data_IF_226527672540
#
_entry.id   IF_226527672540
#
_cell.length_a   1.000
_cell.length_b   1.000
_cell.length_c   1.000
_cell.angle_alpha   90.00
_cell.angle_beta   90.00
_cell.angle_gamma   90.00
#
_symmetry.space_group_name_H-M   'P 1'
#
loop_
_entity.id
_entity.type
_entity.pdbx_description
1 polymer ?
#
# COMPACT_ATOMS: atom_id res chain seq x y z
N UNK A 1 16.33 -13.20 -1.57
CA UNK A 1 15.79 -12.30 -2.89
C UNK A 1 14.01 -12.63 -3.08
N UNK A 2 14.00 -14.00 -3.07
CA UNK A 2 12.38 -14.79 -3.34
C UNK A 2 11.09 -13.91 -2.92
N UNK A 3 11.79 -13.71 -1.46
CA UNK A 3 10.73 -12.97 -0.17
C UNK A 3 10.43 -11.65 -0.34
N UNK A 4 11.73 -10.68 -1.09
CA UNK A 4 11.32 -9.45 -1.56
C UNK A 4 10.61 -9.23 -3.01
N UNK A 5 10.93 -9.88 -3.71
CA UNK A 5 10.41 -9.54 -4.72
C UNK A 5 8.83 -10.33 -4.44
N UNK A 6 8.27 -11.11 -4.02
CA UNK A 6 6.73 -11.70 -3.45
C UNK A 6 6.15 -10.60 -2.56
N UNK A 7 7.25 -10.03 -1.72
CA UNK A 7 6.55 -8.80 -1.02
C UNK A 7 6.20 -7.38 -1.85
N UNK A 8 6.92 -7.19 -2.66
CA UNK A 8 7.02 -5.97 -3.54
C UNK A 8 5.55 -6.49 -4.68
N UNK A 9 5.81 -7.20 -4.85
CA UNK A 9 4.75 -7.90 -6.11
C UNK A 9 3.37 -8.23 -5.66
N UNK A 10 3.58 -9.13 -4.34
CA UNK A 10 2.08 -9.58 -3.91
C UNK A 10 1.01 -8.59 -2.86
N UNK A 11 1.59 -7.55 -2.85
CA UNK A 11 0.69 -6.91 -2.26
C UNK A 11 1.11 -6.83 -0.77
N UNK A 12 0.96 -5.75 0.58
CA UNK A 12 1.37 -5.71 1.53
C UNK A 12 1.21 -6.98 2.65
N UNK A 13 0.27 -7.54 2.74
CA UNK A 13 0.51 -8.57 3.57
C UNK A 13 1.47 -10.00 3.27
N UNK A 14 1.75 -9.54 2.08
CA UNK A 14 2.86 -10.79 1.45
C UNK A 14 3.82 -10.73 1.90
N UNK A 15 4.13 -9.70 1.57
CA UNK A 15 5.87 -9.28 2.15
C UNK A 15 5.70 -9.87 3.77
N UNK A 16 5.24 -9.39 4.50
CA UNK A 16 5.14 -9.90 6.32
C UNK A 16 4.82 -10.78 6.07
N UNK A 17 3.96 -11.78 5.51
CA UNK A 17 3.92 -13.31 6.02
C UNK A 17 5.31 -14.10 5.08
N UNK A 18 5.79 -13.73 4.19
CA UNK A 18 6.95 -14.12 3.55
C UNK A 18 8.31 -14.06 4.53
N UNK A 19 8.22 -12.80 5.58
CA UNK A 19 9.13 -12.53 6.54
C UNK A 19 9.44 -13.57 7.67
N UNK A 20 7.38 -13.65 8.23
CA UNK A 20 7.58 -14.59 9.12
C UNK A 20 8.04 -15.99 8.74
N UNK A 21 7.30 -16.23 7.61
CA UNK A 21 7.97 -17.45 7.11
C UNK A 21 9.35 -18.07 7.14
N UNK A 22 10.07 -17.18 6.86
CA UNK A 22 12.00 -17.25 7.18
C UNK A 22 11.84 -17.00 8.17
N UNK A 23 11.30 -16.51 8.96
CA UNK A 23 11.95 -16.16 10.53
C UNK A 23 11.29 -17.56 11.30
N UNK A 24 9.98 -18.17 11.03
CA UNK A 24 9.98 -19.40 11.87
C UNK A 24 10.56 -20.79 11.14
N UNK A 25 11.13 -20.66 9.87
CA UNK A 25 12.34 -21.78 9.70
C UNK A 25 13.42 -21.63 9.99
N UNK A 26 13.56 -20.51 10.38
CA UNK A 26 15.01 -20.18 10.87
C UNK A 26 15.74 -19.87 9.86
N UNK A 27 15.44 -19.55 8.74
CA UNK A 27 16.74 -19.08 7.70
C UNK A 27 16.46 -17.50 8.04
N UNK A 28 16.30 -16.53 8.41
CA UNK A 28 16.93 -15.65 9.32
C UNK A 28 16.86 -14.72 10.54
N UNK A 29 17.53 -14.18 11.34
CA UNK A 29 17.24 -13.56 12.17
C UNK A 29 16.64 -12.68 12.67
N UNK A 30 15.77 -12.89 13.75
CA UNK A 30 15.06 -11.53 14.44
C UNK A 30 15.10 -10.07 13.87
N UNK A 31 16.38 -9.73 13.42
CA UNK A 31 17.11 -8.65 12.96
C UNK A 31 16.85 -8.65 11.63
N UNK A 32 17.42 -9.26 10.97
CA UNK A 32 17.34 -9.41 9.78
C UNK A 32 15.70 -9.38 9.26
N UNK A 33 14.66 -9.96 10.02
CA UNK A 33 13.41 -9.88 10.14
C UNK A 33 12.63 -8.55 9.92
N UNK A 34 13.29 -7.78 11.04
CA UNK A 34 13.35 -6.21 10.92
C UNK A 34 13.59 -5.47 9.90
N UNK A 35 14.58 -5.73 9.84
CA UNK A 35 15.07 -4.77 8.30
C UNK A 35 13.99 -4.96 7.26
N UNK A 36 13.87 -6.16 7.13
CA UNK A 36 13.32 -6.53 5.72
C UNK A 36 11.66 -5.84 5.89
N UNK A 37 10.87 -6.05 6.79
CA UNK A 37 9.92 -4.86 7.33
C UNK A 37 10.13 -3.71 6.99
N UNK A 38 11.16 -2.83 6.62
CA UNK A 38 11.03 -1.59 6.57
C UNK A 38 10.82 -1.09 5.13
N UNK A 39 11.23 -2.10 4.09
CA UNK A 39 11.16 -1.87 2.25
C UNK A 39 10.11 -2.91 2.11
N UNK A 40 9.82 -4.33 2.67
CA UNK A 40 9.46 -5.07 2.00
C UNK A 40 7.56 -5.00 1.43
N UNK A 41 7.64 -4.12 2.46
CA UNK A 41 5.59 -3.68 2.56
C UNK A 41 5.44 -3.09 1.40
N UNK A 42 4.60 -3.87 0.67
CA UNK A 42 4.12 -2.29 -0.99
C UNK A 42 2.76 -2.88 -1.27
N UNK A 43 1.81 -2.22 -2.12
CA UNK A 43 0.94 -2.73 -2.56
C UNK A 43 1.07 -3.07 -4.06
N UNK A 44 0.76 -4.19 -4.05
CA UNK A 44 0.63 -4.95 -5.62
C UNK A 44 0.28 -4.35 -6.77
N UNK A 45 0.55 -4.84 -7.83
CA UNK A 45 0.41 -4.34 -9.22
C UNK A 45 -0.97 -3.60 -9.66
N UNK A 46 -1.94 -5.26 -9.07
CA UNK A 46 -3.18 -4.88 -9.60
C UNK A 46 -3.72 -3.78 -9.01
N UNK A 47 -3.71 -3.81 -7.71
CA UNK A 47 -4.52 -2.45 -7.16
C UNK A 47 -3.50 -1.08 -7.61
N UNK A 48 -2.26 -1.09 -8.02
CA UNK A 48 -1.54 0.04 -8.03
C UNK A 48 -2.05 0.51 -9.36
N UNK A 49 -1.86 -0.51 -10.60
CA UNK A 49 -2.16 -0.23 -11.99
C UNK A 49 -3.85 -0.20 -12.41
N UNK A 50 -4.60 -1.51 -11.82
CA UNK A 50 -5.67 -1.08 -12.38
C UNK A 50 -6.91 -0.48 -11.62
N UNK A 51 -6.82 -0.53 -10.26
CA UNK A 51 -7.40 0.43 -9.14
C UNK A 51 -7.00 1.59 -9.45
N UNK A 52 -6.03 1.94 -8.93
CA UNK A 52 -6.00 3.04 -8.53
C UNK A 52 -5.22 4.26 -10.07
N UNK A 53 -4.37 3.49 -10.66
CA UNK A 53 -4.33 3.87 -12.45
C UNK A 53 -5.29 4.36 -12.78
N UNK A 54 -5.93 3.17 -13.28
CA UNK A 54 -6.82 3.14 -14.58
C UNK A 54 -8.76 3.15 -13.92
N UNK A 55 -8.52 2.69 -12.67
CA UNK A 55 -9.88 2.80 -11.95
C UNK A 55 -9.88 4.46 -11.81
N UNK A 56 -9.16 4.93 -10.62
CA UNK A 56 -9.49 6.73 -9.82
C UNK A 56 -8.83 7.18 -11.21
N UNK A 57 -7.26 7.02 -11.54
CA UNK A 57 -6.74 8.22 -12.65
C UNK A 57 -7.13 8.16 -14.08
N UNK A 58 -7.54 6.73 -14.44
CA UNK A 58 -8.64 7.03 -15.88
C UNK A 58 -7.01 6.61 -16.48
N UNK A 59 -5.91 6.44 -16.18
CA UNK A 59 -4.90 5.89 -17.15
C UNK A 59 -4.15 4.91 -16.40
N UNK A 60 -4.02 3.89 -17.21
CA UNK A 60 -3.05 2.60 -17.13
C UNK A 60 -1.48 3.41 -17.00
N UNK A 61 -1.09 3.90 -17.95
CA UNK A 61 0.42 4.26 -17.92
C UNK A 61 0.94 4.86 -16.81
N UNK A 62 -0.56 5.94 -16.25
CA UNK A 62 -0.24 6.51 -14.38
C UNK A 62 0.06 5.37 -13.27
N UNK A 63 -1.16 4.52 -13.84
CA UNK A 63 -0.62 3.04 -12.87
C UNK A 63 0.49 2.62 -12.99
N UNK A 64 1.18 2.45 -14.32
CA UNK A 64 2.65 1.66 -14.07
C UNK A 64 3.48 3.12 -13.61
N UNK A 65 3.44 3.90 -13.49
CA UNK A 65 4.30 5.08 -12.96
C UNK A 65 4.52 4.94 -11.20
N UNK A 66 3.43 5.15 -11.10
CA UNK A 66 3.30 4.51 -9.22
C UNK A 66 3.27 3.52 -8.68
N UNK A 67 3.33 2.47 -9.65
CA UNK A 67 4.28 1.40 -9.18
C UNK A 67 5.43 1.05 -9.68
N UNK A 68 6.18 1.62 -10.50
CA UNK A 68 7.40 1.87 -10.49
C UNK A 68 8.31 2.68 -9.77
N UNK A 69 7.36 3.82 -9.21
CA UNK A 69 7.70 4.79 -8.00
C UNK A 69 8.03 4.08 -6.63
N UNK A 70 7.04 2.95 -6.18
CA UNK A 70 6.92 2.29 -5.12
C UNK A 70 8.00 1.51 -5.57
N UNK A 71 8.42 0.68 -6.22
CA UNK A 71 9.20 -0.16 -6.03
C UNK A 71 10.64 0.55 -6.26
N UNK A 72 11.10 1.82 -6.61
CA UNK A 72 12.18 2.58 -6.71
C UNK A 72 12.39 3.38 -5.46
N UNK A 73 11.34 3.22 -4.73
CA UNK A 73 11.20 3.36 -3.06
C UNK A 73 11.78 2.27 -2.00
N UNK A 74 10.97 1.67 -2.10
CA UNK A 74 11.58 0.22 -1.66
C UNK A 74 12.94 -0.05 -1.69
N UNK A 75 12.89 0.29 -2.79
CA UNK A 75 14.56 -0.47 -3.50
C UNK A 75 15.73 0.67 -2.93
N UNK A 76 15.40 2.15 -2.74
CA UNK A 76 16.45 2.99 -1.88
C UNK A 76 16.16 2.52 -0.42
N UNK A 77 15.01 2.43 -0.14
CA UNK A 77 15.41 1.98 1.52
C UNK A 77 15.94 1.17 2.02
N UNK A 78 15.40 -0.02 0.76
CA UNK A 78 16.22 -1.20 1.20
C UNK A 78 18.12 -1.49 0.92
N UNK A 79 18.18 -0.43 0.18
CA UNK A 79 19.65 -0.34 0.00
C UNK A 79 20.29 0.77 1.42
N UNK A 80 19.66 1.52 1.98
CA UNK A 80 19.80 2.16 2.94
C UNK A 80 19.77 1.98 4.26
N UNK A 81 18.81 0.67 4.34
CA UNK A 81 19.07 0.05 5.59
C UNK A 81 19.89 -0.93 5.41
N UNK A 82 20.62 -1.81 4.01
CA UNK A 82 21.61 -2.36 4.09
C UNK A 82 22.89 -1.78 4.01
N UNK A 83 23.16 -0.93 3.86
CA UNK A 83 24.48 0.34 4.48
C UNK A 83 24.66 0.85 5.41
N UNK A 84 23.20 0.29 6.52
CA UNK A 84 24.01 0.83 7.51
C UNK A 84 23.12 0.00 8.66
N UNK A 85 23.52 -1.66 8.17
CA UNK A 85 23.91 -2.87 8.24
C UNK A 85 25.28 -3.90 7.89
N UNK A 86 26.42 -3.11 7.82
CA UNK A 86 27.87 -3.35 7.67
C UNK A 86 28.25 -3.57 8.50
N UNK A 87 28.89 -4.41 8.91
CA UNK A 87 29.56 -5.18 9.90
C UNK A 87 28.65 -6.13 10.86
N UNK A 88 27.85 -6.60 10.18
CA UNK A 88 26.72 -7.85 11.24
C UNK A 88 27.12 -9.05 10.42
N UNK A 89 27.45 -10.27 11.39
CA UNK A 89 28.09 -11.28 11.20
C UNK A 89 25.99 -11.80 10.65
N UNK A 90 26.97 -12.66 9.39
CA UNK A 90 25.91 -13.54 8.30
C UNK A 90 25.33 -14.47 9.82
N UNK A 91 24.07 -14.88 8.87
CA UNK A 91 23.50 -16.18 10.03
C UNK A 91 24.62 -17.11 10.34
N UNK A 92 25.01 -17.65 11.10
CA UNK A 92 25.66 -18.72 11.64
C UNK A 92 24.83 -19.88 10.40
N UNK A 93 25.60 -20.54 9.56
CA UNK A 93 25.19 -20.83 8.63
C UNK A 93 23.96 -21.77 8.93
N UNK A 94 23.08 -21.34 7.72
CA UNK A 94 21.60 -21.78 7.71
C UNK A 94 21.96 -23.50 8.16
N UNK A 95 21.14 -23.51 9.57
CA UNK A 95 21.70 -25.17 9.83
C UNK A 95 21.04 -25.75 9.42
N UNK A 96 21.91 -26.53 8.33
CA UNK A 96 21.20 -27.52 7.34
C UNK A 96 19.98 -28.28 7.03
N UNK A 97 19.03 -27.62 6.61
CA UNK A 97 17.73 -28.04 6.47
C UNK A 97 17.02 -29.05 7.54
N UNK A 98 16.27 -28.42 8.08
CA UNK A 98 14.89 -28.84 8.39
C UNK A 98 14.60 -29.13 7.00
N UNK A 99 14.87 -30.58 6.25
CA UNK A 99 14.72 -31.55 5.40
C UNK A 99 13.08 -30.50 5.27
N UNK A 100 12.80 -30.10 4.38
CA UNK A 100 11.15 -29.93 4.03
C UNK A 100 11.18 -31.34 3.03
N UNK A 101 10.23 -31.89 3.93
CA UNK A 101 9.56 -33.00 3.49
C UNK A 101 9.25 -32.69 2.43
N UNK A 102 9.10 -32.63 1.29
CA UNK A 102 8.61 -32.31 -0.20
C UNK A 102 6.96 -32.92 -0.34
N UNK A 103 6.21 -31.45 0.29
CA UNK A 103 4.34 -31.34 0.00
C UNK A 103 4.17 -31.67 -1.15
N UNK A 104 3.43 -32.82 -1.07
CA UNK A 104 2.84 -33.47 -2.44
C UNK A 104 2.77 -31.45 -3.07
N UNK A 105 2.60 -31.29 -4.31
CA UNK A 105 2.35 -30.62 -5.47
C UNK A 105 0.67 -29.57 -4.64
N UNK A 106 -0.10 -31.00 -4.67
CA UNK A 106 -1.54 -31.23 -3.91
C UNK A 106 -1.80 -30.41 -2.90
N UNK A 107 -1.25 -30.94 -1.88
CA UNK A 107 -1.36 -30.01 -0.43
C UNK A 107 -0.60 -29.34 -0.71
N UNK A 108 0.06 -28.42 -1.09
CA UNK A 108 0.78 -27.07 -1.02
C UNK A 108 -0.04 -25.98 -1.77
N UNK A 109 -1.18 -26.26 -2.58
CA UNK A 109 -1.71 -25.83 -3.69
C UNK A 109 -3.65 -25.58 -2.37
N UNK A 110 -3.26 -26.74 -1.90
CA UNK A 110 -4.65 -26.71 -0.89
C UNK A 110 -4.45 -25.29 0.15
N UNK A 111 -3.42 -25.87 0.55
CA UNK A 111 -2.53 -24.66 2.12
C UNK A 111 -2.84 -23.44 1.35
N UNK A 112 -1.73 -23.05 0.24
CA UNK A 112 -2.17 -21.91 -0.60
C UNK A 112 -3.22 -21.19 -0.34
N UNK A 113 -4.33 -21.84 -0.87
CA UNK A 113 -5.56 -21.47 -0.87
C UNK A 113 -6.22 -21.06 0.34
N UNK A 114 -5.94 -22.00 1.25
CA UNK A 114 -6.49 -21.75 2.72
C UNK A 114 -6.13 -20.79 3.47
N UNK A 115 -4.65 -20.15 2.90
CA UNK A 115 -4.04 -19.48 3.88
C UNK A 115 -4.60 -17.98 2.84
N UNK A 116 -4.91 -18.02 1.60
CA UNK A 116 -5.18 -17.32 0.85
C UNK A 116 -6.23 -16.54 1.25
N UNK A 117 -7.35 -17.14 1.73
CA UNK A 117 -9.33 -17.35 2.27
C UNK A 117 -8.75 -16.65 3.44
N UNK A 118 -7.80 -17.17 4.53
CA UNK A 118 -7.78 -16.49 5.86
C UNK A 118 -7.46 -15.18 5.96
N UNK A 119 -6.64 -14.80 5.02
CA UNK A 119 -6.13 -13.38 4.52
C UNK A 119 -6.76 -12.77 4.16
N UNK A 120 -7.68 -12.80 3.05
CA UNK A 120 -8.64 -12.27 2.36
C UNK A 120 -9.50 -11.86 3.69
N UNK A 121 -10.35 -12.84 4.14
CA UNK A 121 -11.16 -12.53 5.77
C UNK A 121 -10.76 -11.48 6.20
N UNK A 122 -9.18 -11.84 6.70
CA UNK A 122 -8.79 -10.53 7.79
C UNK A 122 -8.74 -9.65 7.12
N UNK A 123 -8.42 -9.87 5.99
CA UNK A 123 -7.91 -8.27 4.99
C UNK A 123 -9.70 -7.13 5.33
N UNK A 124 -10.84 -7.66 5.27
CA UNK A 124 -12.19 -7.41 4.78
C UNK A 124 -12.19 -7.17 6.20
N UNK A 125 -12.03 -7.77 6.83
CA UNK A 125 -12.30 -7.55 8.73
C UNK A 125 -11.75 -6.43 8.84
N UNK A 126 -10.86 -5.66 8.37
CA UNK A 126 -9.91 -4.81 9.17
C UNK A 126 -10.47 -3.52 8.05
N UNK A 127 -10.50 -3.63 7.03
CA UNK A 127 -10.97 -2.51 5.85
C UNK A 127 -12.50 -1.89 6.53
N UNK A 128 -13.24 -3.31 6.91
CA UNK A 128 -14.75 -2.81 7.09
C UNK A 128 -14.67 -2.15 8.95
N UNK A 129 -13.55 -2.54 9.58
CA UNK A 129 -13.63 -1.58 10.61
C UNK A 129 -12.68 -0.39 10.57
N UNK A 130 -12.01 -0.17 9.12
CA UNK A 130 -11.43 1.41 9.97
C UNK A 130 -12.21 2.05 8.96
N UNK A 131 -13.75 1.26 7.75
CA UNK A 131 -14.20 2.33 6.92
C UNK A 131 -15.45 2.95 8.12
N UNK A 132 -15.53 1.94 9.08
CA UNK A 132 -16.68 2.17 10.19
C UNK A 132 -16.39 3.43 10.91
N UNK A 133 -14.80 3.24 11.36
CA UNK A 133 -14.09 4.44 12.38
C UNK A 133 -14.15 6.07 11.31
N UNK A 134 -14.10 5.41 9.92
CA UNK A 134 -13.73 6.68 9.20
C UNK A 134 -15.04 7.54 9.38
N UNK A 135 -16.48 6.98 8.85
CA UNK A 135 -17.71 7.34 9.07
C UNK A 135 -18.33 7.91 10.56
N UNK A 136 -17.79 7.22 11.30
CA UNK A 136 -17.74 7.78 12.81
C UNK A 136 -16.96 9.14 13.01
N UNK A 137 -15.68 9.19 12.75
CA UNK A 137 -15.15 10.53 12.57
C UNK A 137 -15.47 11.75 11.98
N UNK A 138 -16.35 11.78 11.12
CA UNK A 138 -16.74 12.12 9.97
C UNK A 138 -18.30 13.04 10.53
N UNK A 139 -19.03 11.99 11.06
CA UNK A 139 -20.35 12.33 11.94
C UNK A 139 -20.06 12.67 12.79
N UNK A 140 -19.03 12.74 13.75
CA UNK A 140 -17.96 13.20 14.70
C UNK A 140 -17.97 14.75 14.68
N UNK A 141 -17.42 15.26 13.55
CA UNK A 141 -17.00 16.17 12.94
C UNK A 141 -15.37 16.41 13.75
N UNK A 142 -14.98 15.28 13.56
CA UNK A 142 -13.12 15.58 14.08
C UNK A 142 -12.49 15.94 12.24
N UNK A 143 -13.48 14.74 11.61
CA UNK A 143 -12.84 15.13 10.03
C UNK A 143 -12.51 16.17 9.24
N UNK A 144 -13.80 16.98 9.79
CA UNK A 144 -13.67 18.32 9.05
C UNK A 144 -12.79 19.32 10.48
N UNK A 145 -12.51 19.11 11.20
CA UNK A 145 -11.73 19.44 12.13
C UNK A 145 -10.24 19.57 11.83
N UNK A 146 -9.79 18.50 11.84
CA UNK A 146 -8.37 18.05 11.28
C UNK A 146 -8.30 18.27 9.77
N UNK A 147 -9.14 18.37 9.11
CA UNK A 147 -9.17 18.74 7.59
C UNK A 147 -8.81 20.39 7.92
N UNK A 148 -9.34 21.45 8.64
CA UNK A 148 -9.18 22.82 8.83
C UNK A 148 -7.69 23.24 9.36
N UNK A 149 -7.12 22.59 10.23
CA UNK A 149 -5.98 22.60 10.69
C UNK A 149 -5.42 22.11 9.62
N UNK A 150 -5.32 20.97 8.71
CA UNK A 150 -4.21 20.55 7.73
C UNK A 150 -4.47 21.83 6.73
N UNK A 151 -4.94 22.03 6.73
CA UNK A 151 -5.38 23.96 5.40
C UNK A 151 -4.57 24.61 6.06
N UNK A 152 -4.51 25.19 7.46
CA UNK A 152 -4.19 26.31 8.04
C UNK A 152 -1.82 25.36 8.42
N UNK A 153 -2.10 24.45 7.58
CA UNK A 153 -0.74 24.34 7.83
C UNK A 153 -0.25 24.69 6.49
N UNK A 154 -0.87 24.91 5.08
CA UNK A 154 -0.79 25.59 3.91
C UNK A 154 -0.98 23.80 2.93
N UNK A 155 -1.45 22.69 3.78
CA UNK A 155 -1.83 21.74 2.40
C UNK A 155 -3.00 22.37 1.93
N UNK A 156 -3.43 22.46 0.83
CA UNK A 156 -4.36 22.39 -0.62
C UNK A 156 -5.44 21.89 -0.04
N UNK A 157 -6.66 22.14 -0.56
CA UNK A 157 -8.11 22.08 0.51
C UNK A 157 -8.61 20.09 -0.02
N UNK A 158 -7.95 19.82 -1.18
CA UNK A 158 -8.36 18.59 -1.93
C UNK A 158 -7.42 17.57 -1.38
N UNK A 159 -6.38 17.58 -1.02
CA UNK A 159 -5.27 17.13 -0.08
C UNK A 159 -6.00 16.62 1.43
N UNK A 160 -6.14 18.12 1.82
CA UNK A 160 -6.54 18.25 3.34
C UNK A 160 -7.87 17.42 3.73
N UNK A 161 -8.82 17.62 2.92
CA UNK A 161 -9.97 16.79 2.95
C UNK A 161 -10.02 15.03 2.55
N UNK A 162 -8.66 14.55 2.01
CA UNK A 162 -8.46 13.24 1.90
C UNK A 162 -7.51 12.82 2.69
N UNK A 163 -6.86 13.72 3.47
CA UNK A 163 -5.91 12.98 4.22
C UNK A 163 -5.73 12.61 5.33
N UNK A 164 -7.27 12.30 5.89
CA UNK A 164 -7.60 11.28 7.08
C UNK A 164 -7.94 10.32 6.62
N UNK A 165 -8.63 9.72 5.65
CA UNK A 165 -9.09 8.69 5.07
C UNK A 165 -7.87 8.02 4.38
N UNK A 166 -6.95 8.62 3.57
CA UNK A 166 -5.49 8.26 3.13
C UNK A 166 -5.03 7.89 4.84
N UNK A 167 -4.61 8.11 5.65
CA UNK A 167 -4.00 7.83 6.62
C UNK A 167 -4.60 7.02 7.03
N UNK A 168 -5.61 6.70 7.58
CA UNK A 168 -6.53 5.49 8.01
C UNK A 168 -6.47 4.60 7.22
N UNK A 169 -7.35 4.35 5.74
CA UNK A 169 -7.43 3.23 5.20
C UNK A 169 -7.33 3.51 3.66
N UNK A 170 -6.27 2.83 2.72
CA UNK A 170 -5.57 3.20 1.86
C UNK A 170 -6.68 2.92 0.58
N UNK A 171 -7.66 2.14 0.48
CA UNK A 171 -8.47 2.20 -0.57
C UNK A 171 -9.92 2.90 -0.42
N UNK A 172 -10.17 3.42 0.58
CA UNK A 172 -11.15 4.33 0.99
C UNK A 172 -10.51 6.08 1.08
N UNK A 173 -9.30 5.56 1.48
CA UNK A 173 -8.32 7.26 0.79
C UNK A 173 -7.91 7.64 -0.23
N UNK A 174 -7.55 6.39 -1.26
CA UNK A 174 -7.13 6.84 -2.32
C UNK A 174 -8.18 7.17 -2.93
N UNK A 175 -9.33 6.72 -2.89
CA UNK A 175 -10.81 6.80 -3.61
C UNK A 175 -11.23 8.09 -3.39
N UNK A 176 -11.12 8.38 -1.74
CA UNK A 176 -11.19 10.29 -1.39
C UNK A 176 -10.38 10.91 -2.43
N UNK A 177 -9.25 10.54 -2.65
CA UNK A 177 -8.45 11.54 -2.60
C UNK A 177 -8.33 11.84 -4.22
N UNK A 178 -8.83 11.20 -5.10
CA UNK A 178 -8.87 10.91 -6.52
C UNK A 178 -10.54 11.36 -6.85
N UNK A 179 -11.21 11.18 -6.14
CA UNK A 179 -12.57 12.21 -6.36
C UNK A 179 -12.81 13.55 -5.77
N UNK A 180 -11.51 13.99 -4.72
CA UNK A 180 -11.04 15.39 -4.44
C UNK A 180 -10.08 15.84 -5.53
N UNK A 181 -9.66 15.46 -6.14
CA UNK A 181 -8.68 15.67 -7.66
C UNK A 181 -7.42 15.66 -7.32
N UNK A 182 -6.84 15.32 -6.23
CA UNK A 182 -5.42 15.38 -5.38
C UNK A 182 -4.62 14.49 -6.74
N UNK A 183 -3.60 15.00 -7.12
CA UNK A 183 -2.70 14.57 -8.00
C UNK A 183 -2.29 13.26 -8.01
N UNK A 184 -2.04 12.56 -8.83
CA UNK A 184 -0.85 11.08 -8.48
C UNK A 184 0.17 10.98 -7.84
N UNK A 185 1.06 12.16 -7.65
CA UNK A 185 2.01 12.01 -6.84
C UNK A 185 1.12 12.05 -5.31
N UNK A 186 0.40 12.31 -5.02
CA UNK A 186 -0.53 12.28 -3.18
C UNK A 186 -0.98 10.76 -3.32
N UNK A 187 -1.18 9.91 -4.63
CA UNK A 187 -2.72 8.59 -4.65
C UNK A 187 -0.64 7.75 -4.37
N UNK A 188 0.37 8.27 -4.69
CA UNK A 188 1.68 7.50 -4.75
C UNK A 188 2.07 7.38 -3.04
N UNK A 189 2.17 8.65 -2.67
CA UNK A 189 2.52 8.62 -0.99
C UNK A 189 1.16 8.06 -0.26
N UNK A 190 -0.16 8.00 -0.42
CA UNK A 190 -1.26 7.06 -0.34
C UNK A 190 -0.87 5.59 -0.28
N UNK A 191 -0.09 5.46 -1.00
CA UNK A 191 -0.17 3.73 -1.33
C UNK A 191 1.46 3.54 -0.52
N UNK A 192 1.79 4.15 -0.95
CA UNK A 192 3.22 3.87 -0.51
C UNK A 192 3.07 4.12 1.55
N UNK A 193 2.73 4.88 1.55
CA UNK A 193 2.19 4.88 3.65
C UNK A 193 1.06 3.40 3.90
N UNK A 194 0.08 3.08 3.04
CA UNK A 194 -0.46 2.00 2.75
C UNK A 194 -2.03 2.26 4.17
N UNK A 195 -2.00 3.29 5.10
CA UNK A 195 -2.90 3.87 5.84
C UNK A 195 -2.90 2.69 7.17
N UNK A 196 -3.24 2.98 8.36
CA UNK A 196 -2.90 2.53 9.76
C UNK A 196 -3.85 0.99 9.42
N UNK A 197 -4.63 1.17 8.62
CA UNK A 197 -5.33 -0.47 8.42
C UNK A 197 -4.92 -1.60 8.13
N UNK A 198 -3.62 -1.35 6.93
CA UNK A 198 -3.06 -1.89 6.52
C UNK A 198 -1.75 -2.47 7.63
N UNK A 199 -0.92 -1.48 8.03
CA UNK A 199 -0.08 -1.41 9.61
C UNK A 199 -0.87 -2.30 10.62
N UNK A 200 -1.53 -2.20 11.34
CA UNK A 200 -2.75 -2.95 12.06
C UNK A 200 -3.15 -4.78 11.30
N UNK A 201 -2.85 -4.90 10.12
CA UNK A 201 -3.26 -5.93 9.94
C UNK A 201 -1.84 -6.64 10.11
N UNK A 202 -0.59 -5.66 9.68
CA UNK A 202 0.40 -6.42 9.71
C UNK A 202 0.81 -6.85 10.63
N UNK A 203 0.70 -6.23 12.12
CA UNK A 203 1.19 -6.45 13.24
C UNK A 203 0.36 -7.26 14.07
N UNK A 204 -0.63 -7.18 13.33
CA UNK A 204 -1.42 -8.68 13.94
C UNK A 204 -1.07 -9.83 13.11
N UNK A 205 -0.64 -10.22 12.06
CA UNK A 205 0.32 -11.65 11.77
C UNK A 205 1.78 -11.30 12.19
N UNK A 206 2.46 -10.66 12.66
CA UNK A 206 3.91 -10.36 13.21
C UNK A 206 3.73 -10.61 14.40
N UNK A 207 2.77 -10.91 15.12
CA UNK A 207 2.93 -11.09 16.71
C UNK A 207 3.99 -11.31 17.32
N UNK A 208 4.47 -12.65 17.07
CA UNK A 208 5.96 -13.37 16.92
C UNK A 208 7.00 -12.39 16.89
N UNK A 209 7.31 -11.50 15.77
CA UNK A 209 8.39 -10.61 15.30
C UNK A 209 8.76 -9.76 16.66
N UNK A 210 9.57 -9.44 17.09
CA UNK A 210 9.53 -8.16 18.34
C UNK A 210 10.69 -7.10 17.45
N UNK A 211 9.38 -6.32 17.00
CA UNK A 211 10.55 -5.16 16.21
C UNK A 211 9.00 -3.87 17.15
N UNK A 212 10.12 -2.71 16.63
CA UNK A 212 9.31 -1.40 17.00
C UNK A 212 8.56 -0.93 15.71
N UNK A 213 7.13 -1.00 16.57
CA UNK A 213 5.87 -0.05 15.40
C UNK A 213 5.61 1.77 15.27
N UNK A 214 6.91 2.02 16.03
CA UNK A 214 7.06 3.34 15.36
C UNK A 214 8.04 3.48 14.61
N UNK A 215 9.13 2.76 14.91
CA UNK A 215 10.31 2.76 13.20
C UNK A 215 9.43 2.07 12.25
N UNK A 216 8.61 1.28 12.49
CA UNK A 216 8.19 0.57 10.91
C UNK A 216 7.00 1.66 10.53
N UNK A 217 6.57 2.40 11.33
CA UNK A 217 5.27 3.51 10.52
C UNK A 217 6.37 4.51 10.22
N UNK A 218 7.25 4.93 10.58
CA UNK A 218 8.66 5.71 10.45
C UNK A 218 8.68 5.87 8.80
N UNK A 219 9.04 3.99 8.89
CA UNK A 219 9.73 4.03 7.29
C UNK A 219 8.94 4.04 6.33
N UNK A 220 7.33 3.66 6.85
CA UNK A 220 6.01 3.99 6.05
C UNK A 220 6.04 5.31 5.63
N UNK A 221 5.96 6.31 6.78
CA UNK A 221 6.14 7.76 6.05
C UNK A 221 7.08 7.64 5.10
N UNK A 222 8.32 7.68 5.11
CA UNK A 222 9.65 7.98 4.22
C UNK A 222 9.25 7.27 2.79
N UNK A 223 8.52 5.68 3.00
CA UNK A 223 8.51 5.16 1.79
C UNK A 223 7.33 5.81 0.78
N UNK A 224 6.18 5.93 1.29
CA UNK A 224 5.06 7.26 1.00
C UNK A 224 5.97 8.31 0.13
N UNK A 225 6.21 9.48 1.11
CA UNK A 225 6.89 10.33 0.56
C UNK A 225 7.90 10.19 -0.61
N UNK A 226 8.70 9.29 -0.58
CA UNK A 226 10.21 8.79 -1.92
C UNK A 226 9.27 8.46 -3.30
N UNK A 227 7.87 7.54 -2.53
CA UNK A 227 6.86 7.42 -4.14
C UNK A 227 6.21 8.68 -4.21
N UNK A 228 6.17 9.57 -3.55
CA UNK A 228 5.53 10.81 -4.42
C UNK A 228 6.28 11.29 -5.17
N UNK A 229 7.28 11.37 -4.46
CA UNK A 229 9.09 12.03 -4.91
C UNK A 229 8.84 11.45 -5.92
N UNK A 230 8.97 9.97 -6.55
CA UNK A 230 9.66 9.57 -7.91
C UNK A 230 8.14 9.48 -8.61
N UNK A 231 6.93 9.71 -8.30
CA UNK A 231 6.09 9.42 -9.44
C UNK A 231 6.23 11.19 -9.66
N UNK A 232 6.42 11.94 -9.52
CA UNK A 232 6.86 13.77 -9.64
C UNK A 232 8.05 13.67 -10.70
N UNK A 233 9.29 12.82 -10.46
CA UNK A 233 10.22 12.38 -11.34
C UNK A 233 9.90 11.63 -12.76
N UNK A 234 8.74 10.69 -12.52
CA UNK A 234 8.37 9.92 -13.31
C UNK A 234 8.00 10.72 -14.37
N UNK A 235 6.65 11.48 -13.82
CA UNK A 235 5.78 12.05 -14.85
C UNK A 235 6.50 13.53 -15.32
N UNK A 236 7.72 13.97 -14.71
CA UNK A 236 8.10 14.95 -15.57
C UNK A 236 9.08 14.29 -16.85
N UNK A 237 9.55 12.95 -17.23
CA UNK A 237 10.43 12.35 -18.28
C UNK A 237 9.25 11.53 -18.82
N UNK A 238 8.22 11.41 -18.33
CA UNK A 238 7.18 10.59 -19.18
C UNK A 238 5.86 11.25 -18.89
N UNK A 239 5.50 12.61 -19.24
CA UNK A 239 4.25 13.50 -19.48
C UNK A 239 3.40 12.59 -20.07
N UNK A 240 2.28 12.44 -19.43
CA UNK A 240 0.82 11.57 -19.93
C UNK A 240 0.18 12.71 -20.20
N UNK A 241 -0.12 12.95 -22.26
CA UNK A 241 -1.48 13.39 -22.75
C UNK A 241 -2.63 12.74 -21.82
N UNK A 242 -3.52 13.22 -21.50
CA UNK A 242 -4.60 13.07 -21.05
C UNK A 242 -5.42 13.08 -22.84
N UNK A 243 -5.58 12.15 -22.66
CA UNK A 243 -7.14 12.32 -23.69
C UNK A 243 -8.13 12.20 -23.26
N UNK A 244 -8.20 13.60 -22.45
CA UNK A 244 -9.86 13.43 -21.63
C UNK A 244 -10.85 13.45 -22.19
N UNK A 245 -11.18 12.24 -22.44
CA UNK A 245 -12.85 11.79 -22.88
C UNK A 245 -13.68 12.26 -21.72
N UNK A 246 -13.94 13.41 -22.14
CA UNK A 246 -14.92 14.16 -21.54
C UNK A 246 -16.30 13.33 -22.10
N UNK A 247 -16.46 12.13 -21.23
CA UNK A 247 -18.19 11.33 -21.33
C UNK A 247 -19.30 12.75 -20.58
N UNK A 248 -19.18 13.51 -21.82
CA UNK A 248 -20.62 14.22 -21.76
C UNK A 248 -21.48 13.18 -21.21
N UNK A 249 -22.29 13.19 -20.54
CA UNK A 249 -23.23 12.48 -19.51
C UNK A 249 -24.53 13.94 -20.19
N UNK A 250 -24.59 13.47 -21.43
CA UNK A 250 -25.63 14.07 -21.64
C UNK A 250 -26.70 13.63 -21.93
N UNK A 251 -27.55 14.40 -20.05
CA UNK A 251 -28.42 14.03 -20.16
C UNK A 251 -29.68 13.98 -20.97
N UNK A 252 -30.46 12.88 -21.53
CA UNK A 252 -31.51 12.50 -22.70
C UNK A 252 -33.03 13.18 -21.80
N UNK A 253 -32.86 14.50 -21.24
CA UNK A 253 -34.73 14.82 -20.80
C UNK A 253 -35.33 15.24 -22.29
N UNK A 254 -35.09 14.68 -22.77
CA UNK A 254 -35.82 15.11 -24.23
C UNK A 254 -37.07 14.97 -24.22
N UNK A 255 -37.87 16.06 -23.56
CA UNK A 255 -39.24 16.64 -23.62
C UNK A 255 -39.94 15.64 -24.71
N UNK A 256 -41.01 14.77 -24.35
CA UNK A 256 -41.79 14.08 -25.19
C UNK A 256 -43.11 15.35 -25.20
N UNK A 257 -42.74 16.08 -26.46
CA UNK A 257 -43.63 17.66 -26.63
C UNK A 257 -45.04 16.61 -27.10
N UNK A 258 -46.53 16.29 -26.89
CA UNK A 258 -47.35 16.34 -27.41
C UNK A 258 -47.85 17.53 -28.08
N UNK A 259 -48.07 17.80 -29.29
CA UNK A 259 -48.79 18.16 -29.69
C UNK A 259 -50.01 17.73 -30.21
N UNK A 260 -51.13 18.43 -29.49
CA UNK A 260 -52.47 18.40 -29.86
C UNK A 260 -52.93 18.87 -31.19
#
# INVERSE_FOLDING_TARGET
GATVLIGLTGGYPSGARGIKALLDSGEITQKQARRMLCFTVGAGPAFVISVTGSGLLGSVQTGIILFISQLSAALVLGILVGLFARGEEAPAEARGGASSASMPVSSALVEAASDGASSMISMCSFVILFSALLVILDQSGISSFLKEVFSSFGLPDRMASSLVPVLLEVTTGSTAAAAAGAGAPFLSFALGWAGLCVDFQIFSMLRSVSFSKAVFLLFRLFHGLLSALFTVIGLHFFPITETVFFSTGQSLSGGLALRA
#
